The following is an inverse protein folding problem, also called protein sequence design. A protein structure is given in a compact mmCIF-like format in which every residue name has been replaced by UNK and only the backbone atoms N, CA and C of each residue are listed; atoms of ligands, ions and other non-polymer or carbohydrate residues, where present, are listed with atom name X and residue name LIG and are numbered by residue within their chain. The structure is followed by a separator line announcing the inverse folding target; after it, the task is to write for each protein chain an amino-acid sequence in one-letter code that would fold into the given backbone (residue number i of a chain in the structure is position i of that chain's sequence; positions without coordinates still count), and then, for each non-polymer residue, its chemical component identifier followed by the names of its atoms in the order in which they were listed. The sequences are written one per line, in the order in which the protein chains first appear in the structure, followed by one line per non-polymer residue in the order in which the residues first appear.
data_IF_061367805295
#
_entry.id   IF_061367805295
#
_cell.length_a   1.000
_cell.length_b   1.000
_cell.length_c   1.000
_cell.angle_alpha   90.00
_cell.angle_beta   90.00
_cell.angle_gamma   90.00
#
_symmetry.space_group_name_H-M   'P 1'
#
loop_
_entity.id
_entity.type
_entity.pdbx_description
1 polymer ?
#
# COMPACT_ATOMS: atom_id res chain seq x y z
N UNK A 1 -2.25 -2.75 -0.42
CA UNK A 1 -1.73 -1.26 -1.13
C UNK A 1 -0.33 -2.08 -1.46
N UNK A 2 0.42 -2.96 -0.81
CA UNK A 2 2.12 -3.36 -1.28
C UNK A 2 1.67 -4.05 -2.20
N UNK A 3 0.85 -4.92 -2.67
CA UNK A 3 0.47 -5.57 -4.44
C UNK A 3 0.05 -4.31 -4.98
N UNK A 4 -0.71 -3.49 -4.72
CA UNK A 4 -0.75 -1.97 -5.69
C UNK A 4 0.12 -1.66 -6.54
N UNK A 5 1.10 -1.09 -5.23
CA UNK A 5 2.53 -0.71 -5.47
C UNK A 5 3.51 -1.97 -6.17
N UNK A 6 3.50 -2.82 -6.16
CA UNK A 6 3.98 -3.87 -6.69
C UNK A 6 3.74 -3.95 -8.46
N UNK A 7 2.90 -3.67 -8.43
CA UNK A 7 2.34 -3.96 -10.02
C UNK A 7 2.08 -2.57 -10.63
N UNK A 8 2.10 -1.43 -10.06
CA UNK A 8 2.27 0.09 -10.87
C UNK A 8 3.54 -0.06 -11.38
N UNK A 9 3.28 0.58 -13.05
CA UNK A 9 4.45 1.20 -13.25
C UNK A 9 4.61 2.44 -13.77
N UNK A 10 4.03 3.08 -12.47
CA UNK A 10 4.16 4.21 -12.29
C UNK A 10 3.99 4.76 -10.93
N UNK A 11 4.90 5.27 -10.36
CA UNK A 11 4.61 5.89 -8.79
C UNK A 11 3.57 6.77 -9.15
N UNK A 12 3.61 7.64 -9.68
CA UNK A 12 2.51 8.67 -10.03
C UNK A 12 0.86 8.50 -9.99
N UNK A 13 0.62 7.46 -10.24
CA UNK A 13 -0.59 6.37 -10.41
C UNK A 13 -1.12 6.08 -8.92
N UNK A 14 -0.11 5.95 -7.96
CA UNK A 14 -0.04 5.43 -6.46
C UNK A 14 -0.62 6.42 -5.88
N UNK A 15 -0.46 7.96 -5.90
CA UNK A 15 -0.63 8.57 -5.12
C UNK A 15 -2.46 9.02 -4.95
N UNK A 16 -3.14 9.20 -5.77
CA UNK A 16 -4.87 9.27 -6.10
C UNK A 16 -5.79 8.03 -5.40
N UNK A 17 -4.77 7.05 -6.06
CA UNK A 17 -5.30 5.67 -5.35
C UNK A 17 -4.95 5.22 -3.60
N UNK A 18 -3.90 6.12 -3.56
CA UNK A 18 -3.78 5.97 -1.79
C UNK A 18 -4.95 7.05 -1.09
N UNK A 19 -4.75 8.36 -1.78
CA UNK A 19 -5.48 9.21 -1.15
C UNK A 19 -7.03 8.69 -1.26
N UNK A 20 -7.82 7.84 -2.28
CA UNK A 20 -9.27 6.99 -2.41
C UNK A 20 -9.29 6.22 -0.99
N UNK A 21 -8.34 5.38 -0.62
CA UNK A 21 -8.36 4.33 0.35
C UNK A 21 -7.84 4.93 1.87
N UNK A 22 -7.62 6.23 1.89
CA UNK A 22 -7.46 6.52 2.95
C UNK A 22 -8.98 7.32 3.69
N UNK A 23 -9.43 7.77 2.38
CA UNK A 23 -11.02 8.38 2.55
C UNK A 23 -11.60 7.27 3.14
N UNK A 24 -11.79 6.12 2.50
CA UNK A 24 -12.79 5.43 2.35
C UNK A 24 -12.85 4.84 3.39
N UNK A 25 -11.73 4.04 3.93
CA UNK A 25 -11.43 3.48 5.20
C UNK A 25 -11.43 4.33 6.46
N UNK A 26 -11.54 5.36 6.20
CA UNK A 26 -11.79 6.66 7.60
C UNK A 26 -13.31 7.04 7.13
N UNK A 27 -13.87 7.08 6.48
CA UNK A 27 -15.47 7.45 6.06
C UNK A 27 -16.01 5.74 6.85
N UNK A 28 -15.32 4.50 6.07
CA UNK A 28 -16.05 3.35 6.88
C UNK A 28 -15.75 3.84 8.57
N UNK A 29 -14.34 3.31 9.43
CA UNK A 29 -14.53 3.55 10.76
C UNK A 29 -15.30 4.92 11.20
N UNK A 30 -15.71 6.05 10.65
CA UNK A 30 -16.57 6.87 10.75
C UNK A 30 -18.01 6.34 11.14
N UNK A 31 -18.45 5.42 10.35
CA UNK A 31 -19.80 4.37 10.72
C UNK A 31 -19.94 3.58 11.23
N UNK A 32 -18.53 2.55 11.48
CA UNK A 32 -18.61 1.62 12.24
C UNK A 32 -18.69 2.04 13.96
N UNK A 33 -17.82 3.02 14.03
CA UNK A 33 -17.95 3.94 15.34
C UNK A 33 -19.50 4.86 15.99
N UNK A 34 -20.45 5.07 14.80
CA UNK A 34 -21.54 5.31 15.40
C UNK A 34 -22.22 3.76 15.72
N UNK A 35 -21.85 3.07 15.73
CA UNK A 35 -22.59 1.41 16.43
C UNK A 35 -23.63 1.83 17.84
N UNK A 36 -24.50 1.46 17.93
CA UNK A 36 -25.08 2.00 19.64
C UNK A 36 -23.78 0.64 20.61
N UNK A 37 -23.55 -0.28 19.84
CA UNK A 37 -22.11 -1.28 20.85
C UNK A 37 -21.22 0.52 21.66
N UNK A 38 -20.69 1.38 21.39
CA UNK A 38 -19.72 2.47 21.93
C UNK A 38 -20.64 3.49 22.75
N UNK A 39 -19.76 3.18 23.87
CA UNK A 39 -20.31 3.96 24.65
C UNK A 39 -20.37 5.86 24.15
N UNK A 40 -21.23 6.66 25.30
CA UNK A 40 -21.13 7.76 24.49
C UNK A 40 -20.09 8.91 24.29
N UNK A 41 -19.42 8.44 25.52
CA UNK A 41 -17.87 8.91 25.43
C UNK A 41 -16.75 8.57 24.17
N UNK A 42 -16.62 7.10 24.19
CA UNK A 42 -16.08 6.66 23.46
C UNK A 42 -16.47 7.51 21.82
N UNK A 43 -17.91 7.66 21.94
CA UNK A 43 -18.12 8.11 20.61
C UNK A 43 -17.51 10.06 20.03
N UNK A 44 -18.18 10.76 21.16
CA UNK A 44 -17.60 12.14 21.61
C UNK A 44 -15.52 12.00 21.36
N UNK A 45 -14.77 11.12 21.73
CA UNK A 45 -14.03 11.09 21.56
C UNK A 45 -13.45 10.84 20.11
N UNK A 46 -14.16 9.84 19.60
CA UNK A 46 -13.65 9.68 18.28
C UNK A 46 -14.64 10.19 17.02
N UNK A 47 -15.42 11.07 17.06
CA UNK A 47 -16.00 12.47 16.58
C UNK A 47 -15.21 13.58 16.41
N UNK A 48 -13.77 13.80 17.75
CA UNK A 48 -13.54 14.97 17.44
C UNK A 48 -12.85 15.32 15.86
N UNK A 49 -12.30 16.20 15.64
CA UNK A 49 -11.97 16.88 14.40
C UNK A 49 -10.18 16.36 14.49
N UNK A 50 -9.64 16.78 15.35
CA UNK A 50 -8.29 15.93 15.44
C UNK A 50 -8.31 14.77 15.76
N UNK A 51 -9.15 13.44 16.16
CA UNK A 51 -9.23 12.36 16.12
C UNK A 51 -9.48 11.51 14.60
N UNK A 52 -10.36 12.25 13.45
CA UNK A 52 -10.69 12.24 12.62
C UNK A 52 -9.26 12.08 11.67
N UNK A 53 -8.56 13.55 12.20
CA UNK A 53 -7.43 14.05 11.04
C UNK A 53 -6.35 13.66 11.13
N UNK A 54 -5.90 12.92 12.62
CA UNK A 54 -5.07 11.63 13.14
C UNK A 54 -5.14 10.37 12.52
N UNK A 55 -6.47 9.90 12.39
CA UNK A 55 -7.20 8.35 12.04
C UNK A 55 -6.48 8.66 10.34
N UNK A 56 -7.01 9.65 9.86
CA UNK A 56 -6.52 9.83 8.37
C UNK A 56 -5.30 9.58 7.80
N UNK A 57 -4.58 10.73 8.29
CA UNK A 57 -2.87 10.90 8.71
C UNK A 57 -2.32 9.56 8.48
N UNK A 58 -3.10 9.10 9.54
CA UNK A 58 -2.20 7.66 10.14
C UNK A 58 -2.71 6.46 8.42
N UNK A 59 -3.87 6.21 8.53
CA UNK A 59 -3.99 5.65 7.10
C UNK A 59 -3.17 6.31 5.85
N UNK A 60 -3.45 7.54 5.54
CA UNK A 60 -2.74 7.73 4.41
C UNK A 60 -1.03 7.54 4.38
N UNK A 61 -0.69 7.49 5.45
CA UNK A 61 0.51 6.97 6.04
C UNK A 61 1.43 5.74 5.31
N UNK A 62 0.46 5.03 6.18
CA UNK A 62 0.37 3.41 6.09
C UNK A 62 0.27 3.44 4.93
N UNK A 63 -0.46 3.47 4.07
CA UNK A 63 -0.81 3.29 2.86
C UNK A 63 -0.03 3.53 1.51
N UNK A 64 0.58 5.10 2.15
CA UNK A 64 2.25 5.76 1.20
C UNK A 64 3.24 4.42 1.32
N UNK A 65 3.13 4.10 2.88
CA UNK A 65 4.49 3.30 2.93
C UNK A 65 4.70 1.71 2.24
N UNK A 66 3.29 1.02 2.66
CA UNK A 66 3.47 0.04 1.86
C UNK A 66 3.12 0.00 -0.01
N UNK A 67 2.51 1.40 -0.13
CA UNK A 67 2.89 1.30 -1.81
C UNK A 67 4.53 1.80 -2.34
N UNK A 68 4.98 2.09 -1.23
CA UNK A 68 5.97 2.68 -1.59
C UNK A 68 7.31 1.48 -1.52
N UNK A 69 6.87 0.76 -0.63
CA UNK A 69 7.83 -0.06 -0.24
C UNK A 69 7.45 -1.79 -1.68
N UNK A 70 6.38 -1.71 -1.30
CA UNK A 70 6.06 -2.31 -3.00
C UNK A 70 6.41 -2.17 -4.53
N UNK A 71 6.92 -1.06 -5.06
CA UNK A 71 7.27 -0.37 -6.04
C UNK A 71 8.77 -0.34 -6.20
N UNK A 72 9.04 -0.11 -4.94
CA UNK A 72 10.24 0.13 -4.66
C UNK A 72 11.29 -1.31 -4.81
N UNK A 73 10.49 -2.55 -4.17
CA UNK A 73 10.76 -3.89 -4.29
C UNK A 73 10.86 -4.53 -5.71
N UNK A 74 9.48 -4.26 -6.69
CA UNK A 74 9.69 -4.28 -8.09
C UNK A 74 10.40 -3.95 -8.44
N UNK A 75 10.88 -2.68 -8.53
CA UNK A 75 12.62 -1.94 -8.92
C UNK A 75 13.55 -2.50 -9.19
N UNK A 76 13.60 -2.92 -7.29
CA UNK A 76 14.93 -3.53 -7.39
C UNK A 76 15.23 -4.71 -7.83
N UNK A 77 14.16 -5.77 -7.43
CA UNK A 77 13.93 -6.89 -8.75
C UNK A 77 14.19 -6.92 -9.98
N UNK A 78 13.30 -6.00 -10.74
CA UNK A 78 14.12 -5.58 -12.41
C UNK A 78 14.82 -4.98 -12.67
N UNK A 79 15.74 -4.56 -11.74
CA UNK A 79 17.63 -4.34 -11.57
C UNK A 79 18.00 -5.38 -11.88
N UNK A 80 18.00 -6.16 -10.10
CA UNK A 80 18.49 -7.53 -10.46
C UNK A 80 18.55 -8.69 -11.13
N UNK A 81 17.31 -8.53 -12.28
CA UNK A 81 17.16 -9.61 -13.17
C UNK A 81 17.73 -8.84 -14.37
N UNK A 82 17.87 -7.60 -14.55
CA UNK A 82 18.81 -6.66 -15.74
C UNK A 82 20.41 -7.94 -15.54
N UNK A 83 20.84 -7.58 -14.49
CA UNK A 83 22.13 -7.56 -13.72
C UNK A 83 22.49 -9.01 -14.29
N UNK A 84 21.46 -10.05 -13.93
CA UNK A 84 21.85 -11.17 -13.65
C UNK A 84 21.66 -11.93 -15.60
N UNK A 85 20.80 -11.33 -16.06
CA UNK A 85 21.11 -11.62 -17.57
C UNK A 85 22.20 -10.76 -18.07
N UNK A 86 22.52 -9.81 -17.58
CA UNK A 86 24.13 -9.57 -18.27
C UNK A 86 25.27 -9.82 -18.02
N UNK A 87 25.42 -10.65 -17.40
CA UNK A 87 26.33 -11.94 -16.28
C UNK A 87 26.63 -13.18 -16.62
N UNK A 88 25.29 -13.52 -17.95
CA UNK A 88 25.32 -14.58 -18.29
C UNK A 88 24.84 -15.71 -17.78
N UNK A 89 24.95 -15.74 -16.22
CA UNK A 89 23.94 -16.89 -15.22
C UNK A 89 22.67 -17.23 -16.48
N UNK A 90 22.90 -18.60 -17.05
CA UNK A 90 22.11 -18.94 -17.61
C UNK A 90 20.56 -19.47 -16.74
N UNK A 91 19.45 -18.91 -16.91
CA UNK A 91 18.17 -18.95 -16.55
C UNK A 91 17.94 -20.37 -16.18
N UNK A 92 17.74 -21.26 -14.82
CA UNK A 92 17.86 -21.95 -14.69
C UNK A 92 16.90 -22.88 -15.37
N UNK A 93 15.69 -21.80 -16.52
CA UNK A 93 14.73 -22.66 -16.63
C UNK A 93 15.67 -23.29 -18.58
N UNK A 94 16.46 -22.47 -18.41
CA UNK A 94 17.37 -22.98 -20.26
C UNK A 94 17.93 -23.77 -20.27
N UNK A 95 18.24 -24.77 -19.01
CA UNK A 95 19.22 -25.35 -18.66
C UNK A 95 18.01 -27.30 -18.94
N UNK A 96 17.22 -26.88 -18.65
CA UNK A 96 16.16 -27.62 -18.60
C UNK A 96 15.63 -28.25 -19.65
N UNK A 97 15.81 -27.28 -20.64
CA UNK A 97 15.97 -27.80 -22.54
C UNK A 97 16.51 -27.65 -23.30
N UNK A 98 17.85 -28.16 -22.49
CA UNK A 98 18.91 -28.90 -23.58
C UNK A 98 18.72 -30.24 -23.96
N UNK A 99 19.16 -30.47 -25.19
CA UNK A 99 18.51 -31.42 -25.73
C UNK A 99 19.80 -32.55 -24.92
#
# INVERSE_FOLDING_TARGET
MFAIGWFSNRWRSGLPIALVVAVGTTALCLVTTNSPVFTAVERHLSFTAESIALNFLAKLTYTFLFYSAGHLCKRAMDGWRRKADDTGIPDARMQRNAP
#
